data_IF_477130846332
#
_entry.id   IF_477130846332
#
_cell.length_a   1.000
_cell.length_b   1.000
_cell.length_c   1.000
_cell.angle_alpha   90.00
_cell.angle_beta   90.00
_cell.angle_gamma   90.00
#
_symmetry.space_group_name_H-M   'P 1'
#
loop_
_entity.id
_entity.type
_entity.pdbx_description
1 polymer ?
#
# COMPACT_ATOMS: atom_id res chain seq x y z
N UNK A 1 -9.60 -15.40 -19.10
CA UNK A 1 -9.91 -14.55 -20.33
C UNK A 1 -10.05 -12.78 -20.24
N UNK A 2 -9.54 -12.05 -21.15
CA UNK A 2 -9.57 -10.83 -20.73
C UNK A 2 -11.46 -10.23 -20.46
N UNK A 3 -11.98 -9.12 -19.45
CA UNK A 3 -13.08 -9.21 -19.42
C UNK A 3 -13.85 -8.46 -20.83
N UNK A 4 -14.52 -8.48 -21.20
CA UNK A 4 -15.55 -8.13 -22.61
C UNK A 4 -15.84 -6.52 -22.37
N UNK A 5 -15.55 -5.79 -20.92
CA UNK A 5 -15.93 -4.07 -20.91
C UNK A 5 -14.56 -4.12 -20.89
N UNK A 6 -13.46 -4.32 -21.11
CA UNK A 6 -12.07 -3.58 -20.73
C UNK A 6 -11.99 -3.05 -22.18
N UNK A 7 -11.52 -1.43 -22.26
CA UNK A 7 -11.19 -0.49 -23.10
C UNK A 7 -10.19 -1.32 -23.48
N UNK A 8 -10.00 -0.98 -25.03
CA UNK A 8 -9.18 -1.05 -26.34
C UNK A 8 -7.49 -0.23 -25.52
N UNK A 9 -7.52 0.66 -24.31
CA UNK A 9 -6.34 1.10 -24.10
C UNK A 9 -6.25 -0.01 -22.92
N UNK A 10 -6.85 -0.30 -21.97
CA UNK A 10 -6.53 -0.91 -20.87
C UNK A 10 -5.84 -3.20 -21.35
N UNK A 11 -6.44 -3.21 -22.72
CA UNK A 11 -6.24 -4.75 -23.20
C UNK A 11 -4.64 -4.18 -24.25
N UNK A 12 -4.23 -3.34 -23.90
CA UNK A 12 -2.56 -2.99 -24.87
C UNK A 12 -1.57 -2.81 -23.75
N UNK A 13 -2.03 -2.43 -22.15
CA UNK A 13 -1.44 -2.37 -21.05
C UNK A 13 -0.48 -3.24 -20.76
N UNK A 14 0.76 -2.97 -20.94
CA UNK A 14 1.67 -3.96 -20.05
C UNK A 14 1.57 -4.20 -18.36
N UNK A 15 1.29 -4.96 -17.87
CA UNK A 15 1.11 -4.97 -16.60
C UNK A 15 2.19 -4.93 -16.04
N UNK A 16 2.29 -3.95 -14.59
CA UNK A 16 3.21 -3.73 -13.91
C UNK A 16 3.70 -4.90 -13.31
N UNK A 17 4.91 -5.05 -13.22
CA UNK A 17 5.74 -6.66 -12.41
C UNK A 17 6.65 -6.08 -11.17
N UNK A 18 5.95 -6.36 -10.14
CA UNK A 18 6.83 -6.20 -8.71
C UNK A 18 7.97 -6.96 -8.90
N UNK A 19 8.98 -6.13 -8.19
CA UNK A 19 10.15 -6.78 -8.71
C UNK A 19 10.59 -8.27 -7.46
N UNK A 20 12.02 -8.62 -7.25
CA UNK A 20 11.62 -10.08 -6.57
C UNK A 20 11.56 -9.19 -4.83
N UNK A 21 10.37 -10.10 -4.34
CA UNK A 21 10.55 -9.84 -2.67
C UNK A 21 10.35 -11.47 -1.97
N UNK A 22 11.90 -11.37 -1.40
CA UNK A 22 12.06 -12.71 -1.24
C UNK A 22 11.60 -13.07 0.22
N UNK A 23 10.83 -14.44 0.46
CA UNK A 23 10.09 -15.03 1.75
C UNK A 23 10.89 -15.42 2.80
N UNK A 24 12.43 -15.06 3.22
CA UNK A 24 13.02 -15.59 3.53
C UNK A 24 13.13 -15.00 5.12
N UNK A 25 13.12 -15.73 6.52
CA UNK A 25 13.15 -14.69 7.70
C UNK A 25 14.10 -14.46 8.12
N UNK A 26 15.39 -14.64 7.33
CA UNK A 26 16.48 -13.09 7.87
C UNK A 26 17.02 -12.67 6.69
N UNK A 27 16.53 -11.50 6.08
CA UNK A 27 16.74 -10.55 4.84
C UNK A 27 17.44 -9.46 5.67
N UNK A 28 18.78 -8.70 4.97
CA UNK A 28 18.73 -7.57 4.56
C UNK A 28 17.74 -6.59 3.37
N UNK A 29 16.42 -6.30 3.54
CA UNK A 29 15.84 -5.61 2.55
C UNK A 29 16.50 -4.41 1.85
N UNK A 30 16.99 -4.21 0.94
CA UNK A 30 17.47 -3.12 0.33
C UNK A 30 16.90 -2.49 -0.62
N UNK A 31 15.55 -3.26 -1.73
CA UNK A 31 15.09 -3.58 -3.15
C UNK A 31 13.90 -2.77 -3.03
N UNK A 32 13.57 -1.93 -2.14
CA UNK A 32 11.99 -1.22 -2.27
C UNK A 32 12.47 0.10 -1.73
N UNK A 33 13.23 0.72 -1.21
CA UNK A 33 13.70 1.51 -0.89
C UNK A 33 12.89 2.03 0.42
N UNK A 34 12.73 1.43 1.48
CA UNK A 34 11.82 1.32 2.73
C UNK A 34 12.89 1.95 3.55
N UNK A 35 12.77 2.88 4.34
CA UNK A 35 13.05 4.10 5.80
C UNK A 35 13.78 2.83 6.44
N UNK A 36 14.95 2.63 6.73
CA UNK A 36 15.04 1.72 7.92
C UNK A 36 14.82 1.71 9.34
N UNK A 37 14.39 3.22 9.42
CA UNK A 37 13.98 3.68 10.80
C UNK A 37 12.26 3.28 11.00
N UNK A 38 11.66 3.25 12.36
CA UNK A 38 10.28 2.80 12.67
C UNK A 38 9.41 4.24 12.12
N UNK A 39 8.45 4.40 12.23
CA UNK A 39 8.12 6.12 12.20
C UNK A 39 7.82 6.07 13.54
N UNK A 40 7.58 7.77 13.27
CA UNK A 40 7.41 8.60 14.63
C UNK A 40 6.37 8.09 15.52
N UNK A 41 6.35 8.09 17.23
CA UNK A 41 5.78 7.72 18.32
C UNK A 41 4.16 8.23 17.87
N UNK A 42 4.52 9.51 17.84
CA UNK A 42 2.79 10.45 17.59
C UNK A 42 2.42 9.62 16.39
N UNK A 43 2.64 9.50 15.30
CA UNK A 43 2.31 8.34 14.26
C UNK A 43 1.54 7.28 14.95
N UNK A 44 2.06 6.34 15.34
CA UNK A 44 1.54 5.07 15.81
C UNK A 44 0.20 5.03 16.90
N UNK A 45 0.40 6.31 17.41
CA UNK A 45 -1.04 6.74 18.66
C UNK A 45 -1.82 6.98 17.36
N UNK A 46 -1.85 7.97 16.73
CA UNK A 46 -2.44 8.70 15.66
C UNK A 46 -3.46 7.33 14.98
N UNK A 47 -2.52 6.11 14.50
CA UNK A 47 -3.16 4.92 14.34
C UNK A 47 -4.20 4.05 15.01
N UNK A 48 -3.60 4.27 16.06
CA UNK A 48 -4.10 3.51 17.57
C UNK A 48 -5.39 3.82 17.68
N UNK A 49 -5.19 5.04 17.88
CA UNK A 49 -6.69 6.00 17.61
C UNK A 49 -8.12 5.93 16.87
N UNK A 50 -7.62 5.83 15.78
CA UNK A 50 -8.39 5.67 14.56
C UNK A 50 -8.38 4.13 14.48
N UNK A 51 -8.18 3.37 14.99
CA UNK A 51 -8.43 2.22 14.64
C UNK A 51 -9.64 1.55 15.04
N UNK A 52 -10.54 2.44 16.07
CA UNK A 52 -11.65 1.97 16.63
C UNK A 52 -12.48 2.51 15.97
N UNK A 53 -12.66 3.29 15.09
CA UNK A 53 -13.71 3.68 13.64
C UNK A 53 -13.72 2.76 12.44
N UNK A 54 -12.96 1.92 12.27
CA UNK A 54 -13.03 1.59 10.50
C UNK A 54 -14.42 1.31 9.89
N UNK A 55 -15.31 1.03 10.81
CA UNK A 55 -16.80 1.08 10.14
C UNK A 55 -16.92 2.11 9.50
N UNK A 56 -16.36 3.54 9.88
CA UNK A 56 -16.88 4.89 8.74
C UNK A 56 -15.90 5.02 7.92
N UNK A 57 -16.49 5.62 6.34
CA UNK A 57 -15.67 5.92 5.52
C UNK A 57 -14.41 7.48 6.48
N UNK A 58 -13.42 7.48 5.93
CA UNK A 58 -12.44 8.43 6.23
C UNK A 58 -13.15 9.60 5.67
N UNK A 59 -12.41 10.92 6.68
CA UNK A 59 -12.70 12.02 5.93
C UNK A 59 -12.56 12.66 4.48
N UNK A 60 -12.90 12.72 3.16
CA UNK A 60 -13.16 12.92 2.40
C UNK A 60 -12.60 14.22 1.89
N UNK A 61 -12.34 15.17 2.83
CA UNK A 61 -11.24 16.32 2.66
C UNK A 61 -9.64 16.17 3.08
N UNK A 62 -9.16 14.89 3.45
CA UNK A 62 -8.42 14.90 4.27
C UNK A 62 -7.82 15.82 5.15
N UNK A 63 -8.61 16.60 6.04
CA UNK A 63 -8.99 17.92 7.28
C UNK A 63 -8.70 17.20 8.48
N UNK A 64 -8.75 15.79 8.74
CA UNK A 64 -9.13 15.72 10.53
C UNK A 64 -7.37 14.76 10.37
#
# INVERSE_FOLDING_TARGET
MPSPYASRLARTLTPYVPGEQPAARRLIKLNTNENPYPPAPAVLEAIAAAAGDLRLYPDPGCAA
#
